data_IF_401109167690
#
_entry.id   IF_401109167690
#
_cell.length_a   1.000
_cell.length_b   1.000
_cell.length_c   1.000
_cell.angle_alpha   90.00
_cell.angle_beta   90.00
_cell.angle_gamma   90.00
#
_symmetry.space_group_name_H-M   'P 1'
#
loop_
_entity.id
_entity.type
_entity.pdbx_description
1 polymer ?
#
# COMPACT_ATOMS: atom_id res chain seq x y z
N UNK A 1 -5.41 9.76 -9.60
CA UNK A 1 -4.03 10.33 -8.91
C UNK A 1 -3.47 11.83 -9.62
N UNK A 2 -3.55 12.72 -8.75
CA UNK A 2 -3.24 13.75 -9.27
C UNK A 2 -2.86 14.60 -7.66
N UNK A 3 -1.37 13.67 -7.17
CA UNK A 3 -0.87 14.84 -5.97
C UNK A 3 -1.24 16.28 -6.24
N UNK A 4 -1.48 17.27 -5.22
CA UNK A 4 -1.16 18.12 -4.96
C UNK A 4 0.14 18.54 -4.97
N UNK A 5 0.57 19.67 -5.28
CA UNK A 5 2.17 20.61 -5.27
C UNK A 5 1.50 20.75 -3.19
N UNK A 6 3.34 20.21 -2.65
CA UNK A 6 3.44 20.34 -1.32
C UNK A 6 2.51 19.38 -0.48
N UNK A 7 1.93 18.57 -1.64
CA UNK A 7 1.20 17.42 -0.47
C UNK A 7 1.92 16.39 -0.69
N UNK A 8 2.07 14.89 0.67
CA UNK A 8 2.35 14.04 0.66
C UNK A 8 0.81 13.02 -0.39
N UNK A 9 1.29 12.11 -0.99
CA UNK A 9 0.29 11.25 -1.86
C UNK A 9 0.28 10.03 -1.28
N UNK A 10 -0.19 9.16 -1.04
CA UNK A 10 -0.34 7.99 -1.40
C UNK A 10 -1.40 7.20 -1.90
N UNK A 11 -0.82 6.10 -3.06
CA UNK A 11 -1.92 5.19 -3.72
C UNK A 11 -1.32 3.95 -3.82
N UNK A 12 -1.89 2.91 -3.48
CA UNK A 12 -1.35 1.14 -3.21
C UNK A 12 -2.19 0.59 -4.66
N UNK A 13 -2.12 -0.18 -5.54
CA UNK A 13 -2.59 -0.17 -6.25
C UNK A 13 -2.25 -2.07 -7.02
N UNK A 14 -3.20 -2.63 -6.88
CA UNK A 14 -2.83 -4.10 -6.20
C UNK A 14 -2.81 -4.84 -7.94
N UNK A 15 -2.01 -5.94 -8.45
CA UNK A 15 -2.67 -6.58 -9.80
C UNK A 15 -2.74 -7.53 -9.33
N UNK A 16 -3.27 -8.64 -9.76
CA UNK A 16 -2.96 -10.36 -9.65
C UNK A 16 -2.84 -10.45 -10.93
N UNK A 17 -1.75 -11.16 -11.14
CA UNK A 17 -1.17 -11.65 -12.10
C UNK A 17 -1.68 -13.40 -11.99
N UNK A 18 -2.04 -13.75 -11.45
CA UNK A 18 -2.60 -15.13 -11.62
C UNK A 18 -3.93 -14.91 -12.53
N UNK A 19 -3.25 -16.47 -13.31
CA UNK A 19 -4.73 -17.15 -14.38
C UNK A 19 -5.92 -17.22 -13.20
N UNK A 20 -6.22 -16.32 -12.08
CA UNK A 20 -7.56 -16.81 -11.24
C UNK A 20 -8.24 -15.41 -10.53
N UNK A 21 -9.24 -15.73 -9.64
CA UNK A 21 -10.09 -14.72 -9.38
C UNK A 21 -9.68 -14.68 -7.86
N UNK A 22 -8.40 -14.86 -7.42
CA UNK A 22 -8.31 -14.80 -5.89
C UNK A 22 -8.27 -13.40 -5.11
N UNK A 23 -8.58 -12.42 -5.96
CA UNK A 23 -8.25 -10.96 -5.65
C UNK A 23 -9.76 -10.91 -4.75
N UNK A 24 -10.68 -11.22 -5.29
CA UNK A 24 -12.35 -11.81 -4.42
C UNK A 24 -11.97 -12.09 -3.13
N UNK A 25 -10.95 -13.26 -2.57
CA UNK A 25 -11.17 -13.36 -1.25
C UNK A 25 -9.87 -12.55 -0.39
N UNK A 26 -9.44 -11.23 -0.93
CA UNK A 26 -8.01 -11.22 -0.35
C UNK A 26 -8.64 -9.60 0.53
N UNK A 27 -8.50 -9.52 1.58
CA UNK A 27 -8.65 -8.60 2.64
C UNK A 27 -7.56 -7.85 2.57
N UNK A 28 -7.38 -6.56 3.13
CA UNK A 28 -6.27 -5.40 3.13
C UNK A 28 -6.56 -4.64 4.17
N UNK A 29 -5.49 -4.13 4.95
CA UNK A 29 -5.20 -3.41 5.84
C UNK A 29 -4.32 -2.42 5.66
N UNK A 30 -4.18 -1.04 5.83
CA UNK A 30 -3.18 -0.36 5.60
C UNK A 30 -2.49 0.43 7.06
N UNK A 31 -1.44 0.29 7.30
CA UNK A 31 -0.68 1.07 8.29
C UNK A 31 0.78 1.31 7.68
N UNK A 32 0.33 3.54 7.83
CA UNK A 32 1.33 4.08 7.24
C UNK A 32 1.71 5.36 8.43
N UNK A 33 3.24 5.29 8.87
CA UNK A 33 3.78 6.16 9.45
C UNK A 33 4.86 6.68 8.72
N UNK A 34 4.93 8.17 9.48
CA UNK A 34 5.60 9.25 8.78
C UNK A 34 6.62 9.94 9.94
N UNK A 35 7.36 9.90 9.92
CA UNK A 35 8.21 10.52 10.88
C UNK A 35 9.48 11.28 10.50
N UNK A 36 9.71 12.58 11.11
CA UNK A 36 10.90 13.48 11.03
C UNK A 36 11.98 13.20 11.66
N UNK A 37 13.29 13.33 11.07
CA UNK A 37 14.01 12.99 12.24
C UNK A 37 14.32 14.60 13.60
N UNK A 38 15.12 14.16 14.20
CA UNK A 38 15.68 15.73 15.08
C UNK A 38 16.33 16.30 14.29
N UNK A 39 16.78 16.49 13.66
CA UNK A 39 17.90 17.12 12.73
C UNK A 39 16.99 17.61 11.52
N UNK A 40 17.00 19.25 12.16
CA UNK A 40 16.28 19.69 11.03
C UNK A 40 16.94 19.80 9.49
N UNK A 41 16.08 19.98 8.64
CA UNK A 41 16.26 19.75 6.83
C UNK A 41 16.54 18.47 6.39
N UNK A 42 16.03 17.54 7.07
CA UNK A 42 16.42 16.04 6.34
C UNK A 42 15.22 15.81 6.48
N UNK A 43 15.02 15.05 4.97
CA UNK A 43 13.72 14.56 4.93
C UNK A 43 13.14 13.38 5.72
N UNK A 44 11.54 13.68 5.56
CA UNK A 44 11.14 12.52 6.65
C UNK A 44 11.04 11.23 6.10
N UNK A 45 10.99 10.20 7.14
CA UNK A 45 10.75 8.74 6.86
C UNK A 45 9.29 8.06 6.40
N UNK A 46 8.81 7.79 5.81
CA UNK A 46 7.35 6.71 5.71
C UNK A 46 7.88 5.79 5.44
N UNK A 47 7.08 4.95 6.49
CA UNK A 47 7.03 3.17 6.36
C UNK A 47 5.67 3.11 6.00
N UNK A 48 5.09 2.41 5.37
CA UNK A 48 4.17 1.72 4.72
C UNK A 48 3.99 0.35 4.64
N UNK A 49 3.09 -0.50 6.01
CA UNK A 49 2.46 -1.44 6.04
C UNK A 49 1.47 -1.85 5.53
N UNK A 50 1.43 -2.56 4.75
CA UNK A 50 0.22 -3.52 3.68
C UNK A 50 0.21 -4.95 4.43
N UNK A 51 -1.06 -5.37 4.85
CA UNK A 51 -1.17 -6.75 5.18
C UNK A 51 -2.42 -7.00 4.68
N UNK A 52 -2.18 -8.14 3.85
CA UNK A 52 -2.71 -9.04 2.86
C UNK A 52 -3.11 -10.06 3.64
N UNK A 53 -4.68 -10.61 4.02
CA UNK A 53 -5.37 -11.71 4.09
C UNK A 53 -5.99 -12.52 3.72
N UNK A 54 -5.90 -13.96 2.88
CA UNK A 54 -6.23 -14.56 2.37
C UNK A 54 -7.40 -15.04 2.91
N UNK A 55 -9.00 -14.97 2.54
CA UNK A 55 -9.91 -15.27 3.53
C UNK A 55 -10.39 -16.26 3.49
N UNK A 56 -10.05 -17.41 1.86
CA UNK A 56 -10.39 -18.77 1.81
C UNK A 56 -9.55 -19.76 2.29
N UNK A 57 -10.18 -20.65 3.00
CA UNK A 57 -9.83 -21.86 3.58
C UNK A 57 -9.64 -22.51 2.54
N UNK A 58 -8.27 -22.82 2.29
CA UNK A 58 -8.30 -24.29 1.05
C UNK A 58 -6.90 -24.43 1.26
N UNK A 59 -6.38 -24.95 -0.04
CA UNK A 59 -4.99 -25.55 0.03
C UNK A 59 -4.95 -25.43 -2.00
N UNK A 60 -3.89 -24.62 -2.60
CA UNK A 60 -3.35 -24.52 -3.81
C UNK A 60 -2.00 -25.09 -3.89
N UNK A 61 -1.77 -26.36 -3.66
CA UNK A 61 0.03 -26.86 -3.24
C UNK A 61 0.96 -26.62 -4.92
N UNK A 62 1.72 -26.05 -3.94
CA UNK A 62 2.83 -25.42 -4.89
C UNK A 62 2.81 -23.75 -5.79
N UNK A 63 1.34 -23.70 -5.19
CA UNK A 63 1.29 -22.24 -6.10
C UNK A 63 1.37 -21.83 -7.40
N UNK A 64 0.92 -23.06 -8.16
CA UNK A 64 1.53 -22.70 -9.60
C UNK A 64 0.62 -21.88 -10.49
N UNK A 65 0.95 -21.11 -10.94
CA UNK A 65 0.91 -19.76 -11.76
C UNK A 65 0.28 -20.49 -12.95
N UNK A 66 0.51 -22.08 -14.04
CA UNK A 66 -0.27 -22.06 -14.64
C UNK A 66 -1.84 -22.22 -14.78
N UNK A 67 -2.34 -21.79 -16.10
CA UNK A 67 -3.68 -21.55 -16.32
C UNK A 67 -4.89 -23.00 -16.01
N UNK A 68 -5.53 -22.55 -15.07
CA UNK A 68 -6.05 -23.87 -14.32
C UNK A 68 -7.68 -23.04 -13.68
N UNK A 69 -8.88 -23.71 -14.59
CA UNK A 69 -9.89 -22.89 -14.77
C UNK A 69 -10.85 -23.69 -13.62
N UNK A 70 -10.62 -24.95 -13.11
CA UNK A 70 -11.51 -26.05 -12.59
C UNK A 70 -12.77 -26.31 -12.94
N UNK A 71 -13.68 -26.86 -12.44
CA UNK A 71 -15.27 -27.17 -12.77
C UNK A 71 -16.19 -25.56 -12.33
N UNK A 72 -16.00 -24.95 -11.62
CA UNK A 72 -16.70 -24.19 -10.92
C UNK A 72 -15.57 -22.81 -10.68
N UNK A 73 -16.78 -21.35 -10.51
CA UNK A 73 -15.72 -20.21 -10.14
C UNK A 73 -15.15 -20.26 -8.88
N UNK A 74 -15.79 -21.20 -8.18
CA UNK A 74 -14.79 -21.19 -6.42
C UNK A 74 -13.55 -21.27 -6.66
N UNK A 75 -13.36 -22.38 -7.65
CA UNK A 75 -12.25 -22.81 -7.96
C UNK A 75 -10.61 -22.18 -8.51
N UNK A 76 -12.02 -20.77 -9.06
CA UNK A 76 -10.22 -19.91 -9.19
C UNK A 76 -10.27 -18.33 -8.40
N UNK A 77 -11.34 -18.81 -6.74
CA UNK A 77 -10.98 -17.78 -5.79
C UNK A 77 -10.24 -18.79 -4.97
N UNK A 78 -9.96 -19.72 -5.30
CA UNK A 78 -9.35 -20.60 -3.85
C UNK A 78 -8.03 -21.24 -4.52
N UNK A 79 -7.10 -20.18 -4.97
CA UNK A 79 -6.17 -20.66 -5.27
C UNK A 79 -4.98 -19.54 -4.67
N UNK A 80 -3.69 -19.61 -4.79
CA UNK A 80 -2.78 -18.05 -3.87
C UNK A 80 -2.63 -17.00 -5.14
N UNK A 81 -2.83 -15.73 -4.32
CA UNK A 81 -2.56 -15.09 -4.94
C UNK A 81 -1.43 -14.16 -5.75
N UNK A 82 -1.28 -14.39 -6.50
CA UNK A 82 0.22 -13.49 -7.18
C UNK A 82 0.30 -12.10 -6.99
N UNK A 83 0.18 -11.23 -6.38
CA UNK A 83 0.01 -10.11 -6.68
C UNK A 83 1.72 -9.14 -7.23
N UNK A 84 1.30 -8.01 -7.51
CA UNK A 84 2.22 -7.05 -8.19
C UNK A 84 1.98 -5.67 -7.66
N UNK A 85 1.83 -5.34 -6.55
CA UNK A 85 1.64 -4.00 -6.01
C UNK A 85 2.63 -2.99 -6.32
N UNK A 86 1.84 -2.18 -6.33
CA UNK A 86 2.79 -0.29 -6.89
C UNK A 86 2.17 0.69 -5.84
N UNK A 87 2.73 0.98 -4.82
CA UNK A 87 3.02 2.30 -4.36
C UNK A 87 3.44 3.55 -4.63
N UNK A 88 2.65 4.28 -5.06
CA UNK A 88 2.56 5.95 -5.69
C UNK A 88 2.48 6.99 -4.69
N UNK A 89 3.94 7.21 -4.37
CA UNK A 89 4.24 8.28 -3.71
C UNK A 89 4.75 9.82 -4.20
N UNK A 90 4.69 10.81 -3.69
CA UNK A 90 5.36 11.85 -4.47
C UNK A 90 6.84 12.19 -5.50
N UNK A 91 6.29 12.77 -6.36
CA UNK A 91 7.64 12.76 -6.88
C UNK A 91 8.96 13.14 -6.15
N UNK A 92 9.80 12.52 -5.92
CA UNK A 92 11.28 13.01 -5.09
C UNK A 92 11.16 12.05 -3.86
N UNK A 93 10.20 11.13 -4.20
CA UNK A 93 10.23 10.42 -3.07
C UNK A 93 11.55 9.28 -3.58
N UNK A 94 12.53 8.83 -2.49
CA UNK A 94 13.40 7.74 -2.75
C UNK A 94 13.17 6.32 -1.65
N UNK A 95 13.00 5.27 -2.40
CA UNK A 95 12.85 4.29 -1.56
C UNK A 95 14.07 3.79 -0.67
N UNK A 96 13.98 3.40 0.12
CA UNK A 96 15.17 3.22 1.39
C UNK A 96 15.38 1.50 1.30
N UNK A 97 13.82 0.49 1.68
CA UNK A 97 13.95 -0.85 1.90
C UNK A 97 12.36 -0.98 1.20
N UNK A 98 12.14 -2.63 0.79
CA UNK A 98 11.19 -2.76 0.70
C UNK A 98 11.09 -4.28 1.10
N UNK A 99 10.73 -5.30 2.10
CA UNK A 99 10.51 -6.12 2.74
C UNK A 99 8.55 -6.91 2.05
N UNK A 100 8.98 -8.33 2.44
CA UNK A 100 7.52 -8.82 2.12
C UNK A 100 7.61 -9.47 1.16
N UNK A 101 8.30 -9.18 -0.35
CA UNK A 101 8.29 -9.13 -1.69
C UNK A 101 9.53 -9.92 -2.66
N UNK A 102 9.41 -10.79 -3.54
CA UNK A 102 10.40 -10.88 -3.98
C UNK A 102 11.32 -9.83 -4.89
N UNK A 103 12.65 -10.01 -4.16
CA UNK A 103 14.12 -9.15 -3.78
C UNK A 103 14.10 -8.37 -5.57
N UNK A 104 13.93 -9.35 -6.20
CA UNK A 104 14.40 -9.22 -7.76
C UNK A 104 13.15 -8.38 -8.42
N UNK A 105 12.03 -8.37 -7.87
CA UNK A 105 10.58 -7.80 -8.56
C UNK A 105 10.74 -6.29 -7.84
N UNK A 106 11.51 -5.90 -7.08
CA UNK A 106 11.67 -4.06 -6.56
C UNK A 106 11.87 -3.32 -7.67
N UNK A 107 11.53 -3.08 -7.83
CA UNK A 107 11.75 -1.83 -8.62
C UNK A 107 11.06 0.40 -8.71
N UNK A 108 11.87 0.96 -9.19
CA UNK A 108 11.44 1.99 -8.54
C UNK A 108 11.66 2.83 -10.13
N UNK A 109 10.66 3.96 -10.45
CA UNK A 109 10.38 4.38 -12.06
C UNK A 109 9.46 5.95 -11.34
N UNK A 110 9.51 6.54 -12.32
CA UNK A 110 9.01 7.75 -12.56
C UNK A 110 7.64 7.95 -12.68
N UNK A 111 6.55 7.50 -11.95
CA UNK A 111 5.02 7.43 -12.39
C UNK A 111 4.26 8.65 -13.07
N UNK A 112 3.13 8.32 -13.52
CA UNK A 112 2.08 9.98 -13.74
C UNK A 112 2.31 10.97 -12.96
N UNK A 113 1.94 11.98 -13.83
CA UNK A 113 1.27 13.33 -13.24
C UNK A 113 1.77 13.71 -11.10
N UNK A 114 3.31 13.25 -11.59
CA UNK A 114 4.16 13.99 -10.27
C UNK A 114 4.02 12.75 -9.50
N UNK A 115 4.47 11.74 -9.68
CA UNK A 115 4.65 10.69 -8.68
C UNK A 115 5.77 9.68 -8.75
N UNK A 116 6.41 9.25 -7.86
CA UNK A 116 7.50 8.27 -8.09
C UNK A 116 6.56 7.05 -7.84
N UNK A 117 6.97 6.15 -8.29
CA UNK A 117 6.34 4.66 -7.68
C UNK A 117 7.36 3.82 -7.55
N UNK A 118 7.23 2.77 -6.74
CA UNK A 118 8.00 1.69 -5.95
C UNK A 118 7.04 0.11 -6.42
N UNK A 119 7.83 -0.68 -6.57
CA UNK A 119 6.74 -2.18 -6.85
C UNK A 119 7.47 -3.28 -6.15
N UNK A 120 6.69 -4.03 -6.47
CA UNK A 120 6.84 -5.73 -5.54
C UNK A 120 6.03 -6.63 -6.12
N UNK A 121 6.58 -7.64 -5.98
CA UNK A 121 5.79 -9.02 -6.33
C UNK A 121 5.78 -9.66 -5.14
N UNK A 122 4.50 -10.63 -4.67
CA UNK A 122 4.55 -11.82 -3.71
C UNK A 122 3.49 -12.71 -4.18
N UNK A 123 3.60 -13.97 -3.58
CA UNK A 123 2.87 -14.53 -3.54
C UNK A 123 1.68 -15.49 -2.07
N UNK A 124 0.35 -15.04 -2.19
CA UNK A 124 0.00 -15.55 -0.74
C UNK A 124 -1.35 -16.49 -0.76
N UNK A 125 -0.71 -17.67 -0.37
CA UNK A 125 -1.53 -18.95 0.00
C UNK A 125 -3.13 -19.04 0.37
N UNK A 126 -3.85 -19.57 0.00
CA UNK A 126 -4.89 -19.57 0.58
C UNK A 126 -4.99 -19.82 1.94
N UNK A 127 -5.65 -19.61 3.02
CA UNK A 127 -5.99 -18.77 4.41
C UNK A 127 -4.76 -18.58 5.46
N UNK A 128 -4.12 -17.62 4.62
CA UNK A 128 -2.51 -17.36 5.28
C UNK A 128 -2.57 -15.57 5.20
N UNK A 129 -2.00 -15.12 5.89
CA UNK A 129 -1.63 -13.74 5.98
C UNK A 129 -0.50 -13.08 5.74
N UNK A 130 -0.19 -12.14 4.69
CA UNK A 130 1.20 -12.02 4.47
C UNK A 130 0.99 -9.95 4.95
N UNK A 131 2.24 -10.03 5.00
CA UNK A 131 2.39 -8.38 5.27
C UNK A 131 4.22 -7.89 4.22
N UNK A 132 3.32 -7.06 3.33
CA UNK A 132 4.79 -6.40 2.52
C UNK A 132 4.60 -4.75 3.24
N UNK A 133 6.36 -4.32 3.30
CA UNK A 133 6.52 -2.56 4.07
C UNK A 133 7.22 -2.29 2.99
N UNK A 134 7.44 -0.97 2.96
CA UNK A 134 7.64 -0.18 2.15
C UNK A 134 8.80 0.99 3.18
N UNK A 135 9.53 1.64 2.77
CA UNK A 135 10.21 2.41 3.60
C UNK A 135 11.00 3.47 2.82
N UNK A 136 10.95 4.52 2.69
CA UNK A 136 10.97 5.61 1.37
C UNK A 136 11.13 6.93 2.10
N UNK A 137 11.98 7.88 1.92
CA UNK A 137 12.51 9.47 2.11
C UNK A 137 11.32 9.58 1.52
N UNK A 138 10.56 10.94 1.92
CA UNK A 138 9.69 11.62 1.13
C UNK A 138 10.53 13.12 0.87
N UNK A 139 9.69 14.10 0.06
CA UNK A 139 10.25 14.90 -0.44
C UNK A 139 10.26 16.09 0.60
N UNK A 140 11.93 16.36 0.45
CA UNK A 140 11.82 17.30 1.53
C UNK A 140 11.78 19.10 1.57
N UNK A 141 10.51 19.00 0.98
CA UNK A 141 9.48 19.86 1.02
C UNK A 141 8.20 19.72 1.60
N UNK A 142 7.99 18.79 2.47
CA UNK A 142 7.27 18.21 3.33
C UNK A 142 7.81 18.71 4.49
N UNK A 143 7.57 19.47 5.25
CA UNK A 143 7.57 19.77 6.61
C UNK A 143 6.46 19.39 7.53
N UNK A 144 6.74 19.29 8.91
CA UNK A 144 5.72 18.69 9.78
C UNK A 144 4.73 19.77 9.87
N UNK A 145 5.04 20.89 9.83
CA UNK A 145 3.89 22.18 10.35
C UNK A 145 2.89 22.43 9.21
N UNK A 146 3.43 21.97 7.80
CA UNK A 146 2.14 22.12 6.98
C UNK A 146 2.03 20.33 6.04
N UNK A 147 2.41 19.39 6.89
CA UNK A 147 2.32 17.94 6.57
C UNK A 147 0.74 18.00 5.92
N UNK A 148 0.40 17.21 4.91
CA UNK A 148 -0.67 17.41 3.90
C UNK A 148 -0.81 15.60 3.54
N UNK A 149 -1.80 14.66 3.80
CA UNK A 149 -2.15 13.27 3.07
C UNK A 149 -3.08 13.29 1.99
N UNK A 150 -2.88 12.90 1.07
CA UNK A 150 -3.86 12.65 0.26
C UNK A 150 -3.61 11.05 -0.20
N UNK A 151 -4.77 9.99 0.76
CA UNK A 151 -4.57 8.44 0.47
C UNK A 151 -6.03 8.20 -0.73
N UNK A 152 -5.02 8.03 -2.07
CA UNK A 152 -6.56 7.01 -2.83
C UNK A 152 -6.63 5.68 -3.00
N UNK A 153 -7.60 5.23 -2.75
CA UNK A 153 -8.17 3.70 -2.71
C UNK A 153 -8.25 3.65 -4.28
N UNK A 154 -7.42 2.59 -4.48
CA UNK A 154 -7.93 1.62 -5.33
C UNK A 154 -9.20 1.68 -5.90
N UNK A 155 -9.64 1.66 -7.20
CA UNK A 155 -10.93 1.58 -7.34
C UNK A 155 -11.49 0.44 -7.81
N UNK A 156 -12.82 -0.48 -7.22
CA UNK A 156 -13.25 -1.66 -7.65
C UNK A 156 -12.57 -2.69 -6.14
N UNK A 157 -12.12 -1.81 -5.09
CA UNK A 157 -11.45 -3.02 -4.12
C UNK A 157 -12.76 -2.71 -2.79
N UNK A 158 -12.77 -3.82 -1.98
CA UNK A 158 -13.50 -3.45 -0.69
C UNK A 158 -13.12 -2.40 0.16
N UNK A 159 -13.88 -1.86 1.01
CA UNK A 159 -13.46 -0.73 2.00
C UNK A 159 -12.09 -1.07 2.38
N UNK A 160 -11.44 0.02 2.76
CA UNK A 160 -9.95 -0.17 2.77
C UNK A 160 -10.22 0.05 4.78
N UNK A 161 -9.61 -0.71 5.30
CA UNK A 161 -9.03 -0.08 6.89
C UNK A 161 -7.24 0.44 7.18
N UNK A 162 -7.41 1.42 7.54
CA UNK A 162 -6.22 2.46 7.42
C UNK A 162 -6.13 2.92 9.15
N UNK A 163 -4.76 2.81 9.23
CA UNK A 163 -4.08 3.50 10.40
C UNK A 163 -3.18 4.26 9.86
N UNK A 164 -3.22 5.46 10.29
CA UNK A 164 -2.25 6.80 9.55
C UNK A 164 -1.80 7.43 11.14
N UNK A 165 -0.01 7.10 11.40
CA UNK A 165 0.33 7.93 12.30
C UNK A 165 1.60 8.89 11.54
N UNK A 166 1.23 10.10 12.27
CA UNK A 166 1.94 11.01 11.66
C UNK A 166 2.51 11.95 12.81
N UNK A 167 3.75 11.97 13.05
CA UNK A 167 4.51 12.24 14.23
C UNK A 167 4.02 11.13 15.26
N UNK A 168 3.38 12.03 16.80
CA UNK A 168 2.85 11.51 17.52
C UNK A 168 1.32 11.40 17.40
N UNK A 169 0.73 12.23 16.40
CA UNK A 169 -0.65 11.99 16.11
C UNK A 169 -1.61 10.06 15.41
N UNK A 170 -2.24 9.85 15.46
CA UNK A 170 -2.60 8.53 14.90
C UNK A 170 -3.78 8.90 14.31
N UNK A 171 -4.47 8.57 13.53
CA UNK A 171 -6.08 8.64 12.89
C UNK A 171 -6.06 7.12 12.38
N UNK A 172 -7.54 6.30 12.48
CA UNK A 172 -7.83 5.20 12.06
C UNK A 172 -9.12 5.25 11.43
N UNK A 173 -9.32 4.77 10.03
CA UNK A 173 -10.38 5.17 9.25
C UNK A 173 -10.83 3.65 8.70
N UNK A 174 -12.01 3.54 8.06
CA UNK A 174 -12.41 2.31 6.79
C UNK A 174 -12.61 3.54 5.98
N UNK A 175 -11.94 3.58 5.11
CA UNK A 175 -11.99 3.97 3.86
C UNK A 175 -12.61 3.14 2.91
N UNK A 176 -13.88 4.17 2.48
CA UNK A 176 -15.39 3.38 1.32
C UNK A 176 -15.03 4.28 0.11
N UNK A 177 -14.82 5.32 0.21
CA UNK A 177 -14.45 6.60 -0.80
C UNK A 177 -13.33 6.54 -1.61
N UNK A 178 -13.35 7.31 -2.67
CA UNK A 178 -12.26 7.19 -3.55
C UNK A 178 -10.49 8.02 -3.04
N UNK A 179 -10.76 8.83 -2.10
CA UNK A 179 -9.74 9.46 -1.51
C UNK A 179 -10.17 9.42 -0.10
N UNK A 180 -9.07 9.72 0.78
CA UNK A 180 -8.71 9.95 2.55
C UNK A 180 -7.82 10.95 2.40
N UNK A 181 -8.28 11.77 3.27
CA UNK A 181 -7.28 13.54 3.22
C UNK A 181 -7.35 13.31 4.83
N UNK A 182 -5.67 13.25 5.23
CA UNK A 182 -5.24 13.82 6.56
C UNK A 182 -5.94 14.85 7.26
N UNK A 183 -6.05 15.74 7.97
CA UNK A 183 -6.25 16.64 9.17
C UNK A 183 -5.67 16.40 10.54
N UNK A 184 -4.85 17.02 10.92
CA UNK A 184 -4.61 16.54 12.13
C UNK A 184 -5.40 17.56 12.78
N UNK A 185 -5.58 16.80 13.70
CA UNK A 185 -6.78 17.45 14.60
C UNK A 185 -6.47 18.39 15.28
N UNK A 186 -6.37 19.93 15.27
CA UNK A 186 -6.16 20.76 16.24
C UNK A 186 -5.93 20.11 17.77
N UNK A 187 -5.30 19.69 17.90
CA UNK A 187 -4.78 19.40 19.20
C UNK A 187 -4.63 20.34 19.96
N UNK A 188 -5.83 20.88 21.36
CA UNK A 188 -6.14 22.00 21.82
C UNK A 188 -4.60 22.70 22.75
N UNK A 189 -4.06 23.58 22.55
CA UNK A 189 -3.39 24.75 23.45
C UNK A 189 -4.50 24.50 24.72
N UNK A 190 -3.79 23.99 25.57
CA UNK A 190 -3.72 23.77 26.84
C UNK A 190 -2.92 24.47 27.33
#
# INVERSE_FOLDING_TARGET
>A
MRPAENSDFLAVVDTNMGYNKADAAIQRSLDYRVEWPEEAGEPARATLTLTYTHTVDGEDPGCDLTPRYGDSYADLIERCYFDYVRIYAPRGSELIEATGVEPDSVETHRGERRTQVFTGYFILPPGEQHTVTFTYALPPTLTPDAYRLVLQRQSGTQPLPITITVGDATQSALVSGALWEWSAEEGGRR
#
